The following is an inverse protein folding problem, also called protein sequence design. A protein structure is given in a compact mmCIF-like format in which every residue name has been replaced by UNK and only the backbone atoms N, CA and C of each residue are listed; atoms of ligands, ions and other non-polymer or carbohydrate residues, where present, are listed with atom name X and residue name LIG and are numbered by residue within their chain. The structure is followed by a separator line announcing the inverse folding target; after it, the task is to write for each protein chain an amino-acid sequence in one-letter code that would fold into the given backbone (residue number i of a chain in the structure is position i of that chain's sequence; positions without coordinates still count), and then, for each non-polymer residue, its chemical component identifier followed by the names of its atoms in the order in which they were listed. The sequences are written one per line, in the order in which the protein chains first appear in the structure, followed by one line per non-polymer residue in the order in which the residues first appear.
data_IF_430617296884
#
_entry.id   IF_430617296884
#
_cell.length_a   1.000
_cell.length_b   1.000
_cell.length_c   1.000
_cell.angle_alpha   90.00
_cell.angle_beta   90.00
_cell.angle_gamma   90.00
#
_symmetry.space_group_name_H-M   'P 1'
#
loop_
_entity.id
_entity.type
_entity.pdbx_description
1 polymer ?
#
# COMPACT_ATOMS: atom_id res chain seq x y z
N UNK A 1 -8.03 23.29 -10.79
CA UNK A 1 -7.68 22.33 -9.93
C UNK A 1 -8.01 21.08 -10.46
N UNK A 2 -9.60 20.75 -10.48
CA UNK A 2 -9.96 19.41 -10.75
C UNK A 2 -8.84 18.89 -12.04
N UNK A 3 -9.13 19.23 -13.31
CA UNK A 3 -8.34 19.38 -14.56
C UNK A 3 -6.90 18.62 -14.22
N UNK A 4 -6.17 19.56 -13.36
CA UNK A 4 -4.76 18.86 -12.75
C UNK A 4 -4.54 17.68 -11.79
N UNK A 5 -5.49 17.26 -10.90
CA UNK A 5 -5.59 16.47 -10.73
C UNK A 5 -5.64 15.00 -11.42
N UNK A 6 -6.32 15.11 -12.88
CA UNK A 6 -6.28 14.05 -13.53
C UNK A 6 -5.06 13.52 -13.94
N UNK A 7 -4.09 14.34 -13.83
CA UNK A 7 -2.74 14.10 -14.01
C UNK A 7 -2.07 12.69 -12.97
N UNK A 8 -2.62 12.76 -12.01
CA UNK A 8 -1.91 12.28 -10.86
C UNK A 8 -2.90 10.82 -10.44
N UNK A 9 -4.09 10.33 -11.83
CA UNK A 9 -4.99 9.25 -11.59
C UNK A 9 -4.56 8.55 -12.29
N UNK A 10 -4.40 7.01 -12.36
CA UNK A 10 -4.68 5.99 -13.27
C UNK A 10 -5.96 6.12 -13.99
N UNK A 11 -5.75 6.12 -15.56
CA UNK A 11 -6.70 6.30 -16.32
C UNK A 11 -7.55 7.70 -16.56
N UNK A 12 -7.26 8.45 -15.54
CA UNK A 12 -7.97 9.56 -15.61
C UNK A 12 -8.92 9.89 -14.15
N UNK A 13 -8.80 8.58 -13.53
CA UNK A 13 -9.60 8.32 -12.58
C UNK A 13 -10.31 6.99 -12.86
N UNK A 14 -10.70 6.49 -13.58
CA UNK A 14 -11.10 4.89 -13.94
C UNK A 14 -10.26 4.15 -13.17
N UNK A 15 -9.18 4.17 -12.53
CA UNK A 15 -8.93 3.25 -11.88
C UNK A 15 -7.88 1.95 -12.32
N UNK A 16 -7.05 1.55 -11.77
CA UNK A 16 -6.39 0.27 -12.41
C UNK A 16 -6.75 -0.35 -11.42
N UNK A 17 -6.62 -2.26 -11.67
CA UNK A 17 -6.31 -3.05 -10.94
C UNK A 17 -4.90 -3.42 -10.30
N UNK A 18 -4.79 -3.36 -9.70
CA UNK A 18 -2.59 -3.21 -8.72
C UNK A 18 -2.82 -5.29 -8.24
N UNK A 19 -1.72 -5.71 -8.65
CA UNK A 19 -2.25 -7.08 -7.69
C UNK A 19 -1.62 -6.65 -5.85
N UNK A 20 -2.04 -7.58 -4.87
CA UNK A 20 -1.63 -7.13 -3.69
C UNK A 20 -0.51 -7.60 -3.74
N UNK A 21 0.02 -8.95 -4.19
CA UNK A 21 1.71 -8.80 -4.29
C UNK A 21 2.49 -8.02 -4.39
N UNK A 22 2.28 -7.27 -6.12
CA UNK A 22 3.03 -6.02 -6.14
C UNK A 22 3.01 -4.65 -4.70
N UNK A 23 2.18 -4.46 -4.43
CA UNK A 23 2.00 -3.69 -2.64
C UNK A 23 2.52 -4.04 -1.89
N UNK A 24 2.62 -5.34 -1.74
CA UNK A 24 3.29 -6.27 -0.40
C UNK A 24 4.57 -5.68 -0.72
N UNK A 25 5.56 -6.24 -2.66
CA UNK A 25 6.58 -6.00 -2.27
C UNK A 25 7.15 -4.72 -2.78
N UNK A 26 6.25 -3.78 -2.39
CA UNK A 26 6.95 -2.17 -2.72
C UNK A 26 6.90 -1.90 -1.37
N UNK A 27 6.09 -2.27 -0.33
CA UNK A 27 6.16 -2.33 0.85
C UNK A 27 7.31 -2.56 1.70
N UNK A 28 7.71 -3.67 1.61
CA UNK A 28 8.66 -4.66 2.01
C UNK A 28 10.04 -4.09 1.41
N UNK A 29 10.22 -4.00 0.21
CA UNK A 29 11.57 -2.84 -0.31
C UNK A 29 11.45 -1.32 0.60
N UNK A 30 10.38 -0.71 0.69
CA UNK A 30 10.80 0.52 1.83
C UNK A 30 11.05 -0.11 3.00
N UNK A 31 10.32 -1.20 3.64
CA UNK A 31 11.07 -1.67 4.80
C UNK A 31 12.30 -1.74 5.12
N UNK A 32 12.70 -3.08 4.22
CA UNK A 32 14.32 -2.91 4.11
C UNK A 32 15.00 -2.08 3.77
N UNK A 33 15.21 -1.29 3.30
CA UNK A 33 15.94 -0.03 3.15
C UNK A 33 15.79 0.43 4.38
N UNK A 34 14.73 0.67 5.43
CA UNK A 34 14.88 1.24 6.25
C UNK A 34 15.53 0.79 7.39
N UNK A 35 15.35 -0.69 7.59
CA UNK A 35 15.74 -1.72 8.15
C UNK A 35 17.34 -1.50 7.57
N UNK A 36 17.74 -2.07 6.68
CA UNK A 36 18.73 -1.85 6.22
C UNK A 36 20.01 -0.71 6.89
N UNK A 37 19.33 0.31 6.82
CA UNK A 37 19.97 1.59 7.19
C UNK A 37 19.85 1.55 8.89
N UNK A 38 19.50 1.08 9.21
CA UNK A 38 19.32 0.59 10.55
C UNK A 38 20.34 -0.57 11.25
N UNK A 39 19.84 -1.45 10.54
CA UNK A 39 21.21 -2.49 11.02
C UNK A 39 22.71 -2.60 10.45
N UNK A 40 23.25 -1.55 9.97
CA UNK A 40 24.91 -1.17 9.85
C UNK A 40 24.74 -0.23 11.59
N UNK A 41 23.88 0.05 12.35
CA UNK A 41 24.01 0.54 13.70
C UNK A 41 23.37 -1.14 14.63
N UNK A 42 24.63 -1.26 14.79
CA UNK A 42 24.46 -2.48 16.06
C UNK A 42 23.36 -3.77 16.49
N UNK A 43 23.95 -4.99 16.40
CA UNK A 43 23.60 -6.16 16.46
C UNK A 43 22.54 -6.21 17.79
N UNK A 44 21.05 -6.99 17.23
CA UNK A 44 20.08 -6.99 17.97
C UNK A 44 18.94 -6.07 17.28
N UNK A 45 18.21 -6.45 16.56
CA UNK A 45 16.50 -6.11 16.44
C UNK A 45 15.95 -7.37 15.99
N UNK A 46 15.03 -7.83 16.62
CA UNK A 46 13.90 -8.76 16.79
C UNK A 46 13.14 -8.61 16.08
N UNK A 47 13.03 -9.16 14.35
CA UNK A 47 12.31 -8.92 13.42
C UNK A 47 11.09 -8.79 13.89
N UNK A 48 10.08 -8.48 13.50
CA UNK A 48 8.49 -9.04 13.86
C UNK A 48 8.59 -10.25 12.44
N UNK A 49 7.33 -10.95 13.10
CA UNK A 49 7.98 -12.07 11.87
C UNK A 49 7.76 -12.13 10.62
N UNK A 50 8.87 -12.46 9.84
CA UNK A 50 8.86 -12.32 8.43
C UNK A 50 8.12 -13.44 8.05
N UNK A 51 7.34 -13.30 7.29
CA UNK A 51 6.47 -14.69 6.37
C UNK A 51 7.76 -15.33 5.39
N UNK A 52 8.88 -14.80 5.13
CA UNK A 52 9.97 -15.22 4.76
C UNK A 52 10.87 -15.88 5.39
N UNK A 53 11.18 -15.86 6.71
CA UNK A 53 11.98 -16.54 7.44
C UNK A 53 11.83 -17.83 7.72
N UNK A 54 10.72 -18.69 7.35
CA UNK A 54 10.50 -19.79 7.05
C UNK A 54 10.87 -20.57 5.94
N UNK A 55 11.32 -19.61 5.12
CA UNK A 55 11.76 -20.24 3.59
C UNK A 55 12.99 -19.98 3.32
N UNK A 56 13.56 -21.19 3.16
CA UNK A 56 15.09 -21.61 3.14
C UNK A 56 15.40 -20.95 1.74
N UNK A 57 16.38 -19.56 2.13
CA UNK A 57 16.53 -19.51 0.36
C UNK A 57 17.76 -19.67 -0.27
N UNK A 58 18.45 -20.78 0.42
CA UNK A 58 19.57 -21.18 -0.13
C UNK A 58 19.21 -23.16 -0.52
N UNK A 59 18.45 -23.22 -0.52
CA UNK A 59 17.62 -24.63 -0.88
C UNK A 59 16.61 -24.38 -1.48
N UNK A 60 15.86 -23.61 -2.44
CA UNK A 60 14.62 -23.56 -3.04
C UNK A 60 14.11 -24.44 -3.63
N UNK A 61 13.49 -25.33 -2.99
CA UNK A 61 12.88 -26.46 -3.94
C UNK A 61 11.94 -25.73 -4.13
N UNK A 62 10.82 -26.98 -5.53
CA UNK A 62 9.75 -26.09 -6.11
C UNK A 62 8.67 -25.95 -5.38
N UNK A 63 8.18 -26.84 -3.95
CA UNK A 63 7.72 -26.86 -3.16
C UNK A 63 7.82 -25.64 -2.37
N UNK A 64 8.47 -24.57 -1.90
CA UNK A 64 8.62 -23.53 -0.93
C UNK A 64 8.70 -22.55 -2.08
N UNK A 65 9.15 -22.75 -3.04
CA UNK A 65 8.75 -21.64 -4.18
C UNK A 65 7.35 -21.40 -4.38
N UNK A 66 6.72 -22.59 -4.55
CA UNK A 66 5.03 -22.57 -4.85
C UNK A 66 4.20 -21.94 -3.54
N UNK A 67 4.80 -22.57 -2.39
CA UNK A 67 4.44 -22.03 -1.21
C UNK A 67 4.77 -20.39 -1.22
N UNK A 68 6.01 -19.78 -1.26
CA UNK A 68 6.04 -18.64 -1.67
C UNK A 68 5.15 -17.92 -2.42
N UNK A 69 5.03 -18.39 -3.57
CA UNK A 69 4.01 -17.93 -4.41
C UNK A 69 2.78 -18.03 -4.11
N UNK A 70 2.01 -18.95 -3.04
CA UNK A 70 0.49 -19.05 -2.61
C UNK A 70 0.77 -17.55 -1.73
N UNK A 71 1.88 -17.86 -1.02
CA UNK A 71 1.62 -16.27 0.16
C UNK A 71 1.79 -15.18 -0.44
N UNK A 72 1.96 -15.05 -1.61
CA UNK A 72 2.29 -13.60 -2.17
C UNK A 72 1.82 -13.63 -3.07
N UNK A 73 1.29 -14.18 -3.60
CA UNK A 73 -0.55 -14.00 -4.20
C UNK A 73 -2.09 -14.00 -2.86
N UNK A 74 -1.77 -14.00 -2.08
CA UNK A 74 -2.68 -13.44 -0.72
C UNK A 74 -3.15 -14.95 -0.45
N UNK A 75 -3.19 -15.92 -0.96
CA UNK A 75 -3.98 -17.37 -0.46
C UNK A 75 -3.35 -17.31 0.92
N UNK A 76 -4.62 -17.03 1.85
CA UNK A 76 -4.64 -17.12 3.50
C UNK A 76 -4.78 -18.97 4.09
N UNK A 77 -4.13 -19.32 5.21
CA UNK A 77 -4.00 -20.90 5.15
C UNK A 77 -4.74 -21.39 5.62
N UNK A 78 -6.46 -20.55 5.50
CA UNK A 78 -7.85 -20.94 6.03
C UNK A 78 -8.71 -21.02 4.88
N UNK A 79 -8.19 -21.14 3.60
CA UNK A 79 -9.13 -20.89 2.51
C UNK A 79 -9.63 -20.16 2.06
N UNK A 80 -9.57 -18.60 2.93
CA UNK A 80 -10.22 -17.41 2.18
C UNK A 80 -9.72 -16.98 1.39
N UNK A 81 -11.03 -16.84 -0.29
CA UNK A 81 -10.40 -16.14 -0.83
C UNK A 81 -9.69 -14.71 -0.86
N UNK A 82 -8.56 -14.57 -1.12
CA UNK A 82 -7.62 -13.83 -1.15
C UNK A 82 -8.18 -12.74 -2.00
N UNK A 83 -8.54 -11.91 -2.09
CA UNK A 83 -8.08 -10.63 -3.06
C UNK A 83 -7.21 -10.83 -3.82
N UNK A 84 -6.86 -10.86 -4.96
CA UNK A 84 -5.91 -10.94 -5.70
C UNK A 84 -5.62 -9.42 -6.14
N UNK A 85 -6.33 -8.46 -6.26
CA UNK A 85 -6.05 -7.50 -6.94
C UNK A 85 -7.01 -6.70 -6.01
N UNK A 86 -6.78 -5.44 -5.70
CA UNK A 86 -7.20 -4.17 -5.45
C UNK A 86 -7.37 -2.94 -6.35
N UNK A 87 -8.19 -2.37 -6.76
CA UNK A 87 -8.37 -1.44 -7.43
C UNK A 87 -8.17 -0.07 -7.14
N UNK A 88 -7.00 0.88 -7.79
CA UNK A 88 -6.41 1.91 -7.15
C UNK A 88 -7.05 2.79 -8.21
N UNK A 89 -7.36 4.18 -7.77
CA UNK A 89 -7.54 5.16 -8.54
C UNK A 89 -6.30 6.39 -8.56
N UNK A 90 -5.62 6.35 -7.46
CA UNK A 90 -4.49 7.41 -7.67
C UNK A 90 -3.08 6.53 -8.06
N UNK A 91 -2.52 7.17 -9.03
CA UNK A 91 -0.86 6.57 -9.23
C UNK A 91 0.29 6.59 -8.01
N UNK A 92 0.23 5.25 -7.95
CA UNK A 92 1.06 5.09 -7.18
C UNK A 92 2.54 5.69 -7.03
N UNK A 93 2.64 5.88 -8.41
CA UNK A 93 4.35 6.39 -8.38
C UNK A 93 4.46 7.97 -8.01
N UNK A 94 2.94 8.84 -7.92
CA UNK A 94 2.58 9.85 -7.79
C UNK A 94 1.93 10.48 -6.17
N UNK A 95 2.14 9.08 -5.46
CA UNK A 95 2.07 9.60 -4.03
C UNK A 95 2.94 10.34 -3.27
N UNK A 96 2.48 10.72 -2.25
CA UNK A 96 3.51 11.42 -0.97
C UNK A 96 4.14 10.48 -0.17
N UNK A 97 5.05 11.04 0.38
CA UNK A 97 6.08 10.14 1.20
C UNK A 97 5.54 8.90 1.96
N UNK A 98 4.65 9.35 2.68
CA UNK A 98 3.93 8.32 3.28
C UNK A 98 2.30 7.66 2.48
N UNK A 99 2.52 7.87 1.56
CA UNK A 99 1.80 6.86 0.68
C UNK A 99 0.51 7.57 0.63
N UNK A 100 -0.11 8.42 1.10
CA UNK A 100 -0.96 9.54 0.72
C UNK A 100 -1.36 9.93 -0.74
N UNK A 101 -2.69 10.16 -0.88
CA UNK A 101 -3.14 10.74 -2.06
C UNK A 101 -3.50 12.43 -1.42
N UNK A 102 -4.17 13.02 -2.64
CA UNK A 102 -5.00 14.04 -1.91
C UNK A 102 -6.06 14.20 -1.39
N UNK A 103 -7.28 13.27 -1.32
CA UNK A 103 -7.75 12.93 -0.33
C UNK A 103 -7.67 12.60 0.78
N UNK A 104 -6.35 11.86 1.16
CA UNK A 104 -5.89 11.44 2.40
C UNK A 104 -5.36 12.83 3.47
N UNK A 105 -4.77 14.14 2.43
CA UNK A 105 -4.52 15.33 3.07
C UNK A 105 -5.17 15.60 3.11
N UNK A 106 -6.38 16.14 2.45
CA UNK A 106 -7.93 16.68 2.68
C UNK A 106 -8.45 15.99 4.11
N UNK A 107 -8.84 15.08 4.00
CA UNK A 107 -9.49 14.76 5.76
C UNK A 107 -8.25 14.36 6.54
N UNK A 108 -6.93 14.59 6.25
CA UNK A 108 -5.98 15.15 7.48
C UNK A 108 -6.12 15.77 7.96
N UNK A 109 -6.10 17.22 7.25
CA UNK A 109 -6.13 18.20 7.33
C UNK A 109 -7.64 19.05 8.23
N UNK A 110 -8.17 18.39 7.72
CA UNK A 110 -9.71 18.61 8.15
C UNK A 110 -10.13 20.18 8.51
N UNK A 111 -9.74 21.25 7.50
CA UNK A 111 -10.55 22.26 7.74
C UNK A 111 -11.41 22.55 6.61
N UNK A 112 -12.54 23.65 6.91
CA UNK A 112 -13.33 23.32 5.90
C UNK A 112 -12.99 24.05 4.32
N UNK A 113 -12.25 24.54 4.09
CA UNK A 113 -11.88 24.64 2.63
C UNK A 113 -11.19 22.91 2.26
N UNK A 114 -10.96 22.28 3.05
CA UNK A 114 -9.74 20.94 2.71
C UNK A 114 -11.30 20.15 3.04
N UNK A 115 -12.19 20.31 3.75
CA UNK A 115 -13.69 19.47 3.77
C UNK A 115 -14.38 19.71 2.32
N UNK A 116 -14.36 20.72 1.80
CA UNK A 116 -15.00 21.00 0.71
C UNK A 116 -14.33 20.82 -0.44
N UNK A 117 -13.27 20.91 -0.57
CA UNK A 117 -12.40 20.19 -1.91
C UNK A 117 -12.42 18.39 -1.66
N UNK A 118 -12.05 17.79 -0.54
CA UNK A 118 -12.72 16.13 -0.36
C UNK A 118 -14.04 15.93 -0.69
N UNK A 119 -15.13 16.71 -0.48
CA UNK A 119 -16.40 16.75 -0.92
C UNK A 119 -16.25 16.66 -2.93
N UNK A 120 -15.73 17.57 -3.64
CA UNK A 120 -15.73 18.01 -4.69
C UNK A 120 -14.97 16.40 -5.44
N UNK A 121 -13.65 16.01 -5.10
CA UNK A 121 -12.76 14.89 -5.56
C UNK A 121 -13.77 13.48 -5.49
N UNK A 122 -14.43 13.85 -3.66
CA UNK A 122 -15.51 12.35 -3.73
C UNK A 122 -16.27 12.57 -5.29
N UNK A 123 -16.74 13.04 -5.71
CA UNK A 123 -17.83 13.78 -5.91
C UNK A 123 -17.34 13.29 -7.45
N UNK A 124 -16.46 14.21 -7.96
CA UNK A 124 -15.42 13.70 -8.90
C UNK A 124 -15.15 12.39 -9.61
N UNK A 125 -14.23 11.71 -8.63
CA UNK A 125 -14.06 10.32 -8.48
C UNK A 125 -13.94 9.44 -7.25
N UNK A 126 -15.65 8.85 -7.89
CA UNK A 126 -15.79 7.95 -6.29
C UNK A 126 -15.08 7.09 -5.73
N UNK A 127 -14.70 6.11 -6.89
CA UNK A 127 -13.45 5.22 -6.27
C UNK A 127 -12.31 5.81 -5.92
N UNK A 128 -12.06 6.73 -5.74
CA UNK A 128 -10.91 7.27 -4.83
C UNK A 128 -10.86 7.29 -3.19
N UNK A 129 -11.76 6.80 -3.01
CA UNK A 129 -12.45 6.35 -1.29
C UNK A 129 -11.71 5.00 -1.25
N UNK A 130 -11.82 4.31 -1.82
CA UNK A 130 -11.03 2.63 -2.13
C UNK A 130 -9.63 2.42 -1.70
N UNK A 131 -9.11 3.63 -2.14
CA UNK A 131 -7.47 3.81 -2.17
C UNK A 131 -6.98 4.00 -0.85
N UNK A 132 -5.73 3.27 -0.43
CA UNK A 132 -5.09 3.01 0.92
C UNK A 132 -3.52 3.85 0.77
N UNK A 133 -3.28 4.03 2.41
CA UNK A 133 -2.10 4.41 2.67
C UNK A 133 -1.17 3.47 1.59
N UNK A 134 -0.12 3.51 1.25
CA UNK A 134 0.72 2.48 0.88
C UNK A 134 2.10 2.39 1.73
N UNK A 135 2.35 3.71 2.57
CA UNK A 135 3.77 3.65 3.27
C UNK A 135 3.50 2.58 4.39
N UNK A 136 5.01 2.19 4.85
CA UNK A 136 4.84 0.99 6.00
C UNK A 136 4.70 2.02 7.43
N UNK A 137 4.59 2.85 7.32
CA UNK A 137 4.17 3.96 8.71
C UNK A 137 2.44 3.68 8.96
N UNK A 138 1.99 3.55 7.78
CA UNK A 138 0.05 3.90 7.79
C UNK A 138 -0.67 2.43 7.42
N UNK A 139 0.35 2.10 7.04
CA UNK A 139 -0.31 0.38 6.25
C UNK A 139 -1.16 -0.29 7.15
N UNK A 140 -2.86 -0.20 7.02
CA UNK A 140 -3.81 -0.94 7.23
C UNK A 140 -4.74 0.36 8.19
N UNK A 141 -4.20 1.43 8.72
CA UNK A 141 -4.52 2.14 9.08
C UNK A 141 -5.51 3.59 8.60
N UNK A 142 -6.77 3.30 9.65
CA UNK A 142 -8.29 3.68 9.28
C UNK A 142 -8.07 5.33 9.47
N UNK A 143 -8.09 6.71 9.13
CA UNK A 143 -7.72 7.57 9.91
C UNK A 143 -8.95 7.75 11.21
N UNK A 144 -8.13 8.17 12.03
CA UNK A 144 -8.90 8.27 13.49
C UNK A 144 -8.51 9.50 13.44
N UNK A 145 -10.08 10.26 13.84
CA UNK A 145 -10.46 11.29 14.00
C UNK A 145 -10.40 11.77 16.15
N UNK A 146 -9.60 12.66 16.00
CA UNK A 146 -9.52 13.32 17.05
C UNK A 146 -10.67 14.59 17.36
#
# INVERSE_FOLDING_TARGET
MLIQVKAYLYNGGKGKLVSISELVKRRNKQRNAQLGALRRKKGRGKCGPNILDDINQDKLDASDFLKALKILDGASARGMKAFKYRELVWDIEQRGKMGENLLHICLLHNTADMNELAKQIVTRFPKIVNDIFISEDYYGRVPETN
#
